data_IF_479400738725
#
_entry.id   IF_479400738725
#
_cell.length_a   1.000
_cell.length_b   1.000
_cell.length_c   1.000
_cell.angle_alpha   90.00
_cell.angle_beta   90.00
_cell.angle_gamma   90.00
#
_symmetry.space_group_name_H-M   'P 1'
#
loop_
_entity.id
_entity.type
_entity.pdbx_description
1 polymer ?
#
# COMPACT_ATOMS: atom_id res chain seq x y z
N UNK A 1 12.81 28.03 -3.62
CA UNK A 1 11.88 27.13 -3.02
C UNK A 1 10.44 27.51 -3.30
N UNK A 2 9.46 26.84 -3.86
CA UNK A 2 7.97 27.25 -3.97
C UNK A 2 7.17 27.06 -2.30
N UNK A 3 6.71 27.57 -1.53
CA UNK A 3 5.83 27.43 -0.21
C UNK A 3 4.55 27.00 -0.61
N UNK A 4 4.19 26.07 -0.40
CA UNK A 4 3.01 25.48 -0.48
C UNK A 4 2.17 25.61 0.83
N UNK A 5 0.88 25.97 1.21
CA UNK A 5 -0.15 26.22 2.36
C UNK A 5 -1.45 25.15 2.01
N UNK A 6 -1.24 24.38 2.94
CA UNK A 6 -2.19 23.09 3.06
C UNK A 6 -3.12 23.49 4.24
N UNK A 7 -4.12 23.70 3.84
CA UNK A 7 -5.42 23.47 5.33
C UNK A 7 -5.54 21.88 5.48
N UNK A 8 -5.84 21.58 7.05
CA UNK A 8 -5.81 20.65 7.19
C UNK A 8 -7.58 21.01 8.28
N UNK A 9 -8.57 19.79 8.25
CA UNK A 9 -9.30 19.92 9.11
C UNK A 9 -8.53 18.84 10.63
N UNK A 10 -9.29 19.82 11.58
CA UNK A 10 -9.05 19.49 13.09
C UNK A 10 -8.63 17.78 13.35
N UNK A 11 -9.10 17.13 13.35
CA UNK A 11 -8.82 16.07 13.27
C UNK A 11 -7.83 15.09 12.49
N UNK A 12 -7.42 15.71 11.16
CA UNK A 12 -6.16 15.43 10.47
C UNK A 12 -4.82 16.33 11.31
N UNK A 13 -5.34 17.63 11.55
CA UNK A 13 -4.09 18.56 11.84
C UNK A 13 -3.59 17.64 13.51
N UNK A 14 -4.96 17.31 14.52
CA UNK A 14 -4.24 16.42 15.72
C UNK A 14 -3.62 15.34 15.78
N UNK A 15 -3.87 14.49 14.61
CA UNK A 15 -3.34 13.22 14.10
C UNK A 15 -1.90 13.42 13.62
N UNK A 16 -1.57 14.53 12.48
CA UNK A 16 -0.39 14.50 11.88
C UNK A 16 0.65 15.38 13.66
N UNK A 17 0.19 15.93 14.01
CA UNK A 17 1.08 16.32 15.50
C UNK A 17 1.36 15.26 16.40
N UNK A 18 0.37 14.49 16.76
CA UNK A 18 0.75 13.48 17.35
C UNK A 18 2.02 12.23 16.77
N UNK A 19 1.38 11.92 15.48
CA UNK A 19 2.49 10.93 14.59
C UNK A 19 3.55 12.06 14.98
N UNK A 20 4.19 12.94 14.19
CA UNK A 20 5.37 13.55 14.45
C UNK A 20 6.31 13.91 15.82
N UNK A 21 5.16 14.11 17.00
CA UNK A 21 5.37 13.85 17.85
C UNK A 21 6.40 12.43 18.64
N UNK A 22 5.15 11.01 18.09
CA UNK A 22 5.59 9.87 18.56
C UNK A 22 6.76 9.41 18.22
N UNK A 23 7.30 10.27 16.59
CA UNK A 23 8.69 9.99 15.42
C UNK A 23 9.29 10.67 15.74
N UNK A 24 9.81 11.90 16.42
CA UNK A 24 10.53 12.57 16.93
C UNK A 24 10.65 13.48 16.25
N UNK A 25 9.88 13.66 14.51
CA UNK A 25 9.98 14.59 13.75
C UNK A 25 8.79 15.75 13.48
N UNK A 26 8.87 16.25 12.91
CA UNK A 26 8.05 17.68 11.97
C UNK A 26 6.99 17.04 11.22
N UNK A 27 6.39 17.98 11.43
CA UNK A 27 4.98 17.68 9.98
C UNK A 27 5.37 17.92 8.50
N UNK A 28 6.34 18.71 8.70
CA UNK A 28 6.78 19.10 7.03
C UNK A 28 7.82 17.36 6.51
N UNK A 29 8.58 17.14 7.66
CA UNK A 29 9.27 15.67 7.16
C UNK A 29 8.51 14.84 7.10
N UNK A 30 6.89 14.79 8.20
CA UNK A 30 6.58 13.77 7.08
C UNK A 30 5.52 13.54 6.35
N UNK A 31 5.35 15.36 5.98
CA UNK A 31 4.65 15.51 4.85
C UNK A 31 5.47 14.73 3.28
N UNK A 32 6.82 15.44 3.44
CA UNK A 32 7.83 15.07 2.57
C UNK A 32 8.07 13.47 2.45
N UNK A 33 7.72 12.70 4.18
CA UNK A 33 8.08 11.32 3.68
C UNK A 33 6.66 10.58 2.87
N UNK A 34 5.49 11.46 3.40
CA UNK A 34 4.31 10.55 2.44
C UNK A 34 4.25 10.94 0.82
N UNK A 35 4.80 11.79 0.42
CA UNK A 35 5.26 12.55 -0.74
C UNK A 35 5.53 11.40 -1.86
N UNK A 36 7.05 11.13 -1.18
CA UNK A 36 7.68 10.16 -1.75
C UNK A 36 7.07 8.56 -1.57
N UNK A 37 6.58 8.46 -0.29
CA UNK A 37 5.90 7.17 -0.33
C UNK A 37 4.80 6.95 -1.38
N UNK A 38 3.88 8.23 -1.40
CA UNK A 38 2.76 7.89 -2.70
C UNK A 38 3.02 7.77 -4.16
N UNK A 39 4.66 8.66 -4.50
CA UNK A 39 5.35 8.42 -5.98
C UNK A 39 5.64 7.56 -5.69
N UNK A 40 6.53 6.85 -5.30
CA UNK A 40 7.00 4.89 -5.48
C UNK A 40 5.79 4.64 -5.42
N UNK A 41 4.79 4.39 -4.78
CA UNK A 41 3.36 3.49 -4.75
C UNK A 41 2.76 3.65 -6.04
N UNK A 42 2.57 4.48 -6.56
CA UNK A 42 2.14 4.89 -7.93
C UNK A 42 2.94 4.45 -9.24
N UNK A 43 4.07 4.88 -8.86
CA UNK A 43 5.35 4.30 -9.86
C UNK A 43 5.17 2.29 -10.25
N UNK A 44 5.23 1.66 -8.46
CA UNK A 44 5.01 0.56 -8.44
C UNK A 44 3.30 -0.24 -8.85
N UNK A 45 2.61 0.59 -8.39
CA UNK A 45 1.12 0.15 -9.03
C UNK A 45 1.53 -0.05 -10.66
N UNK A 46 1.43 1.02 -11.30
CA UNK A 46 1.85 0.83 -12.93
C UNK A 46 2.51 0.30 -13.23
N UNK A 47 4.10 -0.40 -13.17
CA UNK A 47 4.84 -1.42 -13.18
C UNK A 47 4.23 -2.70 -12.95
N UNK A 48 3.65 -2.82 -12.14
CA UNK A 48 3.03 -4.36 -11.54
C UNK A 48 1.58 -4.28 -12.60
N UNK A 49 0.95 -3.45 -12.95
CA UNK A 49 -0.41 -3.27 -14.14
C UNK A 49 0.12 -3.64 -15.39
N UNK A 50 1.39 -3.09 -15.58
CA UNK A 50 2.11 -3.03 -17.01
C UNK A 50 2.34 -4.68 -17.06
N UNK A 51 3.35 -5.08 -15.93
CA UNK A 51 3.84 -6.25 -16.08
C UNK A 51 3.04 -7.49 -16.86
N UNK A 52 1.90 -7.53 -16.26
CA UNK A 52 1.05 -8.52 -16.74
C UNK A 52 -0.38 -8.31 -17.64
N UNK A 53 -0.40 -6.98 -17.84
CA UNK A 53 -1.09 -6.03 -19.24
C UNK A 53 -0.93 -7.00 -20.67
N UNK A 54 0.25 -7.64 -20.79
CA UNK A 54 0.00 -8.21 -21.94
C UNK A 54 -0.10 -9.72 -22.30
N UNK A 55 -0.11 -10.30 -20.77
CA UNK A 55 -0.10 -11.82 -20.56
C UNK A 55 -1.26 -12.13 -19.94
N UNK A 56 -2.46 -11.43 -19.62
CA UNK A 56 -3.29 -11.88 -18.84
C UNK A 56 -4.30 -13.27 -18.37
N UNK A 57 -3.47 -14.14 -20.05
CA UNK A 57 -3.97 -15.55 -19.52
C UNK A 57 -2.96 -16.25 -18.24
N UNK A 58 -1.95 -15.80 -18.16
CA UNK A 58 -0.73 -16.36 -17.17
C UNK A 58 -1.46 -15.95 -15.78
N UNK A 59 -2.54 -15.11 -15.69
CA UNK A 59 -2.73 -14.65 -14.12
C UNK A 59 -4.25 -15.65 -14.32
N UNK A 60 -5.10 -16.04 -15.18
CA UNK A 60 -6.09 -16.98 -14.85
C UNK A 60 -5.40 -18.24 -14.58
N UNK A 61 -4.05 -19.05 -14.99
CA UNK A 61 -3.82 -19.99 -14.80
C UNK A 61 -3.01 -20.17 -13.66
N UNK A 62 -2.40 -19.32 -13.02
CA UNK A 62 -2.14 -19.01 -11.16
C UNK A 62 -3.20 -18.94 -10.66
N UNK A 63 -4.09 -18.11 -10.85
CA UNK A 63 -5.36 -18.32 -10.20
C UNK A 63 -6.31 -20.02 -10.02
N UNK A 64 -6.26 -20.06 -10.89
CA UNK A 64 -6.93 -21.34 -11.51
C UNK A 64 -6.23 -22.41 -10.70
N UNK A 65 -4.62 -22.69 -10.70
CA UNK A 65 -3.97 -23.32 -10.21
C UNK A 65 -4.21 -23.36 -8.12
N UNK A 66 -4.14 -21.93 -8.06
CA UNK A 66 -4.39 -21.86 -6.40
C UNK A 66 -5.62 -22.04 -6.16
N UNK A 67 -6.96 -21.72 -6.95
CA UNK A 67 -8.19 -22.81 -6.29
C UNK A 67 -7.84 -24.05 -6.50
N UNK A 68 -7.24 -24.36 -7.16
CA UNK A 68 -7.04 -25.97 -7.13
C UNK A 68 -6.62 -27.07 -6.05
N UNK A 69 -5.20 -26.28 -5.43
CA UNK A 69 -4.86 -26.82 -4.70
C UNK A 69 -5.32 -26.63 -3.17
N UNK A 70 -6.28 -25.77 -3.05
CA UNK A 70 -7.18 -24.98 -1.72
C UNK A 70 -8.16 -26.00 -1.70
N UNK A 71 -8.45 -26.63 -3.10
CA UNK A 71 -9.70 -27.69 -3.27
C UNK A 71 -9.38 -29.46 -3.11
N UNK A 72 -7.61 -29.58 -3.24
CA UNK A 72 -7.03 -30.74 -3.00
C UNK A 72 -6.62 -30.92 -1.04
N UNK A 73 -6.42 -29.47 -0.62
CA UNK A 73 -5.93 -29.32 0.79
C UNK A 73 -6.64 -28.99 1.40
N UNK A 74 -7.85 -30.28 2.07
CA UNK A 74 -8.60 -29.67 3.27
C UNK A 74 -7.72 -29.12 4.27
N UNK A 75 -8.43 -27.97 4.97
CA UNK A 75 -7.86 -27.00 6.13
C UNK A 75 -7.54 -28.28 7.06
N UNK A 76 -6.28 -28.58 7.80
CA UNK A 76 -6.38 -29.84 8.75
C UNK A 76 -6.91 -29.19 9.59
N UNK A 77 -8.07 -29.76 10.11
CA UNK A 77 -8.88 -29.48 11.40
C UNK A 77 -8.09 -30.10 12.10
N UNK A 78 -7.56 -29.13 13.23
CA UNK A 78 -7.77 -29.18 14.25
C UNK A 78 -7.31 -30.22 15.19
N UNK A 79 -5.94 -30.97 15.69
CA UNK A 79 -5.68 -31.61 16.57
C UNK A 79 -6.47 -31.71 17.83
N UNK A 80 -7.34 -32.92 17.82
CA UNK A 80 -7.92 -32.78 18.87
C UNK A 80 -7.78 -34.28 19.93
#
# INVERSE_FOLDING_TARGET
>A
MQTITVELDPTTSARAQRLAHARGTTITALVQSLIVQLDASDSAVDSIGGLFADEPALLDLVVAQALHDREQQPLRADHG
#
